data_IF_749646580245
#
_entry.id   IF_749646580245
#
_cell.length_a   1.000
_cell.length_b   1.000
_cell.length_c   1.000
_cell.angle_alpha   90.00
_cell.angle_beta   90.00
_cell.angle_gamma   90.00
#
_symmetry.space_group_name_H-M   'P 1'
#
loop_
_entity.id
_entity.type
_entity.pdbx_description
1 polymer ?
#
# COMPACT_ATOMS: atom_id res chain seq x y z
N UNK A 1 -15.09 11.82 43.71
CA UNK A 1 -14.81 12.90 42.26
C UNK A 1 -13.74 12.32 41.77
N UNK A 2 -13.55 12.15 40.60
CA UNK A 2 -12.19 12.12 40.35
C UNK A 2 -11.60 12.60 39.12
N UNK A 3 -10.67 12.71 39.05
CA UNK A 3 -10.08 14.30 38.70
C UNK A 3 -9.48 13.79 37.66
N UNK A 4 -9.88 14.61 35.94
CA UNK A 4 -9.46 14.64 34.96
C UNK A 4 -8.15 15.24 34.97
N UNK A 5 -7.10 14.20 35.18
CA UNK A 5 -5.99 14.49 34.43
C UNK A 5 -5.76 15.40 33.26
N UNK A 6 -5.57 16.75 32.77
CA UNK A 6 -5.34 16.81 31.46
C UNK A 6 -4.16 16.16 30.73
N UNK A 7 -4.52 15.14 30.21
CA UNK A 7 -3.60 14.81 29.36
C UNK A 7 -2.91 16.07 28.35
N UNK A 8 -1.84 16.13 28.86
CA UNK A 8 -0.85 17.59 27.88
C UNK A 8 -0.49 16.70 26.75
N UNK A 9 -0.52 17.38 25.64
CA UNK A 9 0.01 16.53 23.83
C UNK A 9 1.50 16.80 24.36
N UNK A 10 1.86 15.49 24.28
CA UNK A 10 3.21 15.16 24.54
C UNK A 10 3.81 15.67 22.78
N UNK A 11 4.97 16.62 23.08
CA UNK A 11 5.44 16.88 21.62
C UNK A 11 6.38 15.82 21.11
N UNK A 12 6.07 15.28 19.53
CA UNK A 12 6.57 14.26 19.71
C UNK A 12 8.37 14.35 19.45
N UNK A 13 8.58 13.34 20.34
CA UNK A 13 10.13 13.72 20.66
C UNK A 13 10.70 12.30 19.56
N UNK A 14 11.45 13.29 18.53
CA UNK A 14 11.97 12.89 17.10
C UNK A 14 13.78 12.41 17.96
N UNK A 15 14.16 11.00 18.23
CA UNK A 15 15.45 10.70 19.26
C UNK A 15 16.50 11.22 17.44
N UNK A 16 16.93 12.33 17.75
CA UNK A 16 18.23 12.92 16.48
C UNK A 16 18.84 11.24 15.88
N UNK A 17 18.85 10.35 17.16
CA UNK A 17 19.88 8.95 16.01
C UNK A 17 19.05 7.85 15.38
N UNK A 18 16.81 8.58 15.22
CA UNK A 18 15.87 7.65 15.06
C UNK A 18 16.54 8.14 13.10
N UNK A 19 17.06 6.79 12.79
CA UNK A 19 16.91 6.41 10.99
C UNK A 19 15.38 6.74 10.08
N UNK A 20 15.49 8.07 9.81
CA UNK A 20 14.48 8.51 8.62
C UNK A 20 13.10 8.32 9.12
N UNK A 21 12.54 9.20 9.79
CA UNK A 21 10.87 9.74 8.98
C UNK A 21 10.91 10.22 7.75
N UNK A 22 10.30 8.95 7.14
CA UNK A 22 10.17 9.30 5.94
C UNK A 22 8.41 9.59 5.66
N UNK A 23 8.69 11.31 5.26
CA UNK A 23 7.27 11.38 5.55
C UNK A 23 6.61 12.51 3.57
N UNK A 24 5.39 12.52 3.56
CA UNK A 24 5.22 12.74 1.93
C UNK A 24 5.73 14.31 1.65
N UNK A 25 6.40 14.93 2.32
CA UNK A 25 7.58 16.30 2.26
C UNK A 25 8.49 15.99 1.80
N UNK A 26 8.96 14.33 1.85
CA UNK A 26 10.51 14.52 1.33
C UNK A 26 10.31 13.87 -0.16
N UNK A 27 8.77 13.51 -0.47
CA UNK A 27 8.98 13.26 -1.97
C UNK A 27 9.27 14.71 -2.87
N UNK A 28 9.88 14.07 -4.45
CA UNK A 28 10.31 14.88 -5.24
C UNK A 28 9.06 15.24 -5.80
N UNK A 29 7.94 14.63 -5.93
CA UNK A 29 6.88 14.52 -6.87
C UNK A 29 5.50 14.68 -5.79
N UNK A 30 4.69 15.45 -6.45
CA UNK A 30 3.69 16.08 -6.03
C UNK A 30 2.49 14.89 -5.93
N UNK A 31 1.77 14.43 -5.00
CA UNK A 31 1.01 13.62 -4.85
C UNK A 31 1.39 11.88 -3.79
N UNK A 32 0.67 10.95 -4.51
CA UNK A 32 1.18 9.43 -4.00
C UNK A 32 2.48 9.11 -4.65
N UNK A 33 3.48 8.78 -4.18
CA UNK A 33 4.79 7.96 -4.99
C UNK A 33 3.52 7.03 -5.58
N UNK A 34 4.33 6.08 -6.44
CA UNK A 34 4.24 5.13 -7.13
C UNK A 34 4.22 4.23 -6.90
N UNK A 35 3.77 2.85 -6.04
CA UNK A 35 4.17 1.59 -5.55
C UNK A 35 5.09 1.00 -5.94
N UNK A 36 5.46 1.23 -7.62
CA UNK A 36 6.56 0.17 -7.99
C UNK A 36 7.77 1.58 -8.78
N UNK A 37 8.10 2.52 -7.58
CA UNK A 37 8.73 3.01 -8.07
C UNK A 37 8.58 4.25 -9.52
N UNK A 38 9.93 5.05 -9.41
CA UNK A 38 9.95 5.85 -10.58
C UNK A 38 10.67 5.21 -12.44
N UNK A 39 10.87 4.20 -12.16
CA UNK A 39 11.89 3.18 -12.80
C UNK A 39 11.10 2.74 -13.56
N UNK A 40 9.83 2.40 -13.06
CA UNK A 40 8.55 1.36 -14.02
C UNK A 40 7.62 2.67 -14.59
N UNK A 41 7.44 2.30 -15.48
CA UNK A 41 6.68 3.12 -16.87
C UNK A 41 5.22 1.75 -17.27
N UNK A 42 4.08 2.50 -16.94
CA UNK A 42 3.01 1.92 -17.56
C UNK A 42 2.19 2.49 -18.97
N UNK A 43 1.96 1.66 -19.40
CA UNK A 43 1.27 0.12 -19.21
C UNK A 43 2.79 -0.86 -19.29
N UNK A 44 2.85 -2.17 -18.43
CA UNK A 44 3.65 -2.96 -18.58
C UNK A 44 3.56 -3.83 -19.70
N UNK A 45 4.81 -4.16 -20.59
CA UNK A 45 4.69 -5.14 -21.67
C UNK A 45 4.08 -6.10 -21.25
N UNK A 46 2.81 -6.99 -22.18
CA UNK A 46 2.27 -8.03 -21.95
C UNK A 46 3.36 -9.64 -21.57
N UNK A 47 4.51 -9.35 -22.09
CA UNK A 47 5.43 -10.83 -21.11
C UNK A 47 6.21 -10.21 -19.77
N UNK A 48 5.91 -8.77 -19.46
CA UNK A 48 6.17 -8.67 -18.08
C UNK A 48 5.06 -8.59 -16.65
N UNK A 49 3.59 -8.99 -17.22
CA UNK A 49 2.42 -8.59 -16.56
C UNK A 49 2.38 -10.14 -16.26
N UNK A 50 2.55 -10.26 -14.49
CA UNK A 50 2.24 -11.65 -13.62
C UNK A 50 0.55 -12.01 -13.65
N UNK A 51 0.02 -11.07 -14.54
CA UNK A 51 -1.36 -11.33 -14.75
C UNK A 51 -1.92 -12.56 -15.35
N UNK A 52 -2.69 -13.89 -14.92
CA UNK A 52 -2.97 -14.55 -15.70
C UNK A 52 -4.47 -14.70 -15.17
N UNK A 53 -5.45 -15.27 -15.91
CA UNK A 53 -6.69 -14.61 -15.96
C UNK A 53 -7.18 -16.03 -15.46
N UNK A 54 -8.05 -16.11 -13.76
CA UNK A 54 -8.23 -17.34 -13.42
C UNK A 54 -9.15 -18.25 -14.03
N UNK A 55 -9.19 -19.59 -14.36
CA UNK A 55 -9.67 -20.55 -15.13
C UNK A 55 -11.02 -20.99 -14.41
N UNK A 56 -11.80 -21.41 -14.87
CA UNK A 56 -13.24 -22.11 -13.86
C UNK A 56 -12.70 -22.56 -12.63
N UNK A 57 -11.55 -23.49 -12.57
CA UNK A 57 -10.99 -24.11 -11.35
C UNK A 57 -10.63 -23.05 -10.26
N UNK A 58 -10.69 -21.95 -10.53
CA UNK A 58 -10.11 -20.95 -9.59
C UNK A 58 -11.44 -19.94 -8.84
N UNK A 59 -12.54 -20.40 -9.55
CA UNK A 59 -13.77 -19.98 -9.31
C UNK A 59 -14.52 -20.86 -8.91
N UNK A 60 -14.30 -21.26 -7.30
CA UNK A 60 -15.10 -21.84 -6.18
C UNK A 60 -16.78 -21.55 -5.91
N UNK A 61 -17.18 -20.38 -6.34
CA UNK A 61 -18.49 -20.33 -6.55
C UNK A 61 -19.45 -20.84 -7.87
N UNK A 62 -19.19 -21.78 -8.42
CA UNK A 62 -19.44 -21.70 -9.99
C UNK A 62 -19.81 -23.26 -9.89
N UNK A 63 -21.03 -23.94 -10.40
CA UNK A 63 -21.51 -25.15 -9.88
C UNK A 63 -20.36 -26.48 -11.23
N UNK A 64 -19.91 -27.53 -10.80
CA UNK A 64 -18.77 -28.31 -10.82
C UNK A 64 -19.73 -28.56 -12.59
N UNK A 65 -20.85 -29.05 -12.70
CA UNK A 65 -21.49 -29.30 -13.51
C UNK A 65 -22.14 -28.59 -14.93
N UNK A 66 -21.66 -27.55 -15.24
CA UNK A 66 -22.05 -26.04 -16.37
C UNK A 66 -21.60 -26.60 -17.34
N UNK A 67 -20.68 -27.45 -17.81
CA UNK A 67 -19.84 -28.43 -18.62
C UNK A 67 -20.92 -28.62 -19.62
N UNK A 68 -21.16 -27.88 -20.58
CA UNK A 68 -21.73 -28.37 -21.69
C UNK A 68 -21.21 -26.59 -22.57
#
# INVERSE_FOLDING_TARGET
MVGSSKKTVQPFRIDQDAEFHVDEFASNSAGAMSPFGDDVVFPLPLDKINYSHPTRANRPHLPVDAAN
#
